data_IF_106981769784
#
_entry.id   IF_106981769784
#
_cell.length_a   1.000
_cell.length_b   1.000
_cell.length_c   1.000
_cell.angle_alpha   90.00
_cell.angle_beta   90.00
_cell.angle_gamma   90.00
#
_symmetry.space_group_name_H-M   'P 1'
#
loop_
_entity.id
_entity.type
_entity.pdbx_description
1 polymer ?
#
# COMPACT_ATOMS: atom_id res chain seq x y z
N UNK A 1 -70.02 32.17 30.00
CA UNK A 1 -70.49 30.77 30.00
C UNK A 1 -70.33 29.76 28.53
N UNK A 2 -69.66 30.31 27.58
CA UNK A 2 -69.86 29.43 26.10
C UNK A 2 -68.40 28.78 26.03
N UNK A 3 -67.04 29.75 26.49
CA UNK A 3 -65.75 29.37 26.13
C UNK A 3 -65.53 28.08 27.01
N UNK A 4 -65.42 27.93 28.26
CA UNK A 4 -65.20 27.20 29.29
C UNK A 4 -65.50 25.50 29.04
N UNK A 5 -67.07 25.70 28.13
CA UNK A 5 -67.25 24.13 27.58
C UNK A 5 -66.86 23.55 26.49
N UNK A 6 -66.13 24.69 25.28
CA UNK A 6 -65.63 24.27 23.97
C UNK A 6 -63.99 23.82 24.40
N UNK A 7 -63.01 24.30 25.66
CA UNK A 7 -62.09 24.13 25.69
C UNK A 7 -62.37 22.92 26.87
N UNK A 8 -62.96 22.64 27.74
CA UNK A 8 -63.19 21.20 28.21
C UNK A 8 -63.69 19.94 27.33
N UNK A 9 -64.19 20.64 25.79
CA UNK A 9 -64.57 19.26 24.96
C UNK A 9 -63.26 19.30 24.42
N UNK A 10 -62.28 19.93 24.06
CA UNK A 10 -61.10 20.21 23.07
C UNK A 10 -59.66 19.05 24.14
N UNK A 11 -59.73 19.58 25.53
CA UNK A 11 -59.13 18.84 26.10
C UNK A 11 -59.42 17.27 26.62
N UNK A 12 -60.74 16.98 26.14
CA UNK A 12 -61.09 15.45 26.47
C UNK A 12 -60.74 15.00 24.94
N UNK A 13 -60.40 15.70 23.91
CA UNK A 13 -60.25 15.47 22.81
C UNK A 13 -58.73 14.83 22.39
N UNK A 14 -57.79 15.55 23.07
CA UNK A 14 -56.61 15.30 23.05
C UNK A 14 -55.81 13.98 23.93
N UNK A 15 -56.88 13.38 24.11
CA UNK A 15 -56.15 11.71 24.98
C UNK A 15 -56.15 10.76 24.48
N UNK A 16 -56.33 10.80 22.70
CA UNK A 16 -56.37 9.47 22.31
C UNK A 16 -55.71 9.47 21.05
N UNK A 17 -54.61 9.72 21.00
CA UNK A 17 -53.39 9.83 19.96
C UNK A 17 -52.22 9.44 20.67
N UNK A 18 -51.68 8.01 20.27
CA UNK A 18 -51.10 7.14 20.46
C UNK A 18 -50.99 6.20 21.31
N UNK A 19 -52.23 5.36 21.89
CA UNK A 19 -52.19 4.29 22.35
C UNK A 19 -51.37 3.03 22.17
N UNK A 20 -50.39 2.63 22.26
CA UNK A 20 -49.79 1.08 21.94
C UNK A 20 -50.82 -0.13 22.83
N UNK A 21 -51.81 -0.77 22.09
CA UNK A 21 -52.67 -1.15 22.89
C UNK A 21 -52.23 -3.09 22.58
N UNK A 22 -52.12 -4.45 23.31
CA UNK A 22 -51.66 -5.45 23.29
C UNK A 22 -52.57 -5.90 21.86
N UNK A 23 -52.08 -6.82 21.29
CA UNK A 23 -52.47 -7.36 19.97
C UNK A 23 -52.15 -8.75 19.76
N UNK A 24 -53.17 -9.25 18.40
CA UNK A 24 -53.01 -10.93 18.22
C UNK A 24 -51.68 -10.45 17.13
N UNK A 25 -50.76 -11.62 16.68
CA UNK A 25 -50.37 -11.84 15.43
C UNK A 25 -50.68 -11.87 14.49
N UNK A 26 -50.11 -11.02 13.37
CA UNK A 26 -50.61 -11.19 11.58
C UNK A 26 -51.44 -13.07 11.39
N UNK A 27 -50.42 -13.80 11.76
CA UNK A 27 -51.04 -15.32 11.38
C UNK A 27 -51.75 -15.40 12.12
N UNK A 28 -52.37 -15.43 13.91
CA UNK A 28 -53.15 -15.79 14.73
C UNK A 28 -54.68 -15.85 13.33
N UNK A 29 -55.81 -16.39 13.78
CA UNK A 29 -56.98 -17.37 13.66
C UNK A 29 -57.88 -16.77 13.97
N UNK A 30 -59.12 -16.21 14.36
CA UNK A 30 -59.96 -16.33 14.52
C UNK A 30 -60.79 -17.35 14.69
N UNK A 31 -61.36 -17.43 16.25
CA UNK A 31 -61.81 -19.11 15.85
C UNK A 31 -62.96 -19.04 17.08
N UNK A 32 -64.68 -19.67 16.82
CA UNK A 32 -65.55 -19.45 17.61
C UNK A 32 -65.71 -20.53 18.67
N UNK A 33 -64.13 -19.88 19.39
CA UNK A 33 -64.11 -20.86 20.67
C UNK A 33 -64.53 -20.24 21.65
N UNK A 34 -65.18 -21.32 23.19
CA UNK A 34 -65.81 -20.78 23.93
C UNK A 34 -65.22 -21.28 25.13
N UNK A 35 -64.67 -20.34 26.41
CA UNK A 35 -63.99 -20.77 27.23
C UNK A 35 -64.94 -22.20 28.28
N UNK A 36 -63.54 -23.38 27.90
CA UNK A 36 -63.81 -24.46 28.30
C UNK A 36 -63.48 -24.75 29.91
N UNK A 37 -62.63 -24.71 30.24
CA UNK A 37 -61.91 -24.32 32.04
C UNK A 37 -60.77 -22.96 32.16
N UNK A 38 -59.77 -23.14 33.00
CA UNK A 38 -59.13 -21.86 33.23
C UNK A 38 -58.19 -21.70 32.11
N UNK A 39 -57.56 -23.03 31.48
CA UNK A 39 -56.84 -22.73 30.68
C UNK A 39 -57.15 -23.31 29.08
N UNK A 40 -58.23 -23.79 28.96
CA UNK A 40 -58.48 -24.11 27.79
C UNK A 40 -60.08 -23.92 27.46
N UNK A 41 -60.18 -23.69 26.05
CA UNK A 41 -60.76 -23.50 24.87
C UNK A 41 -61.70 -24.85 24.25
N UNK A 42 -63.14 -24.81 23.76
CA UNK A 42 -63.19 -25.90 22.95
C UNK A 42 -63.43 -25.00 21.75
N UNK A 43 -63.91 -25.59 20.60
CA UNK A 43 -64.96 -25.20 19.81
C UNK A 43 -64.84 -26.59 18.50
N UNK A 44 -66.37 -26.56 18.16
CA UNK A 44 -66.53 -27.77 17.25
C UNK A 44 -66.13 -27.59 15.92
N UNK A 45 -65.94 -28.37 14.85
CA UNK A 45 -65.79 -28.69 13.84
C UNK A 45 -65.93 -29.59 13.39
N UNK A 46 -66.79 -29.57 11.95
CA UNK A 46 -67.74 -30.92 11.77
C UNK A 46 -68.57 -32.25 12.46
N UNK A 47 -68.75 -31.64 13.77
CA UNK A 47 -69.59 -32.47 14.89
C UNK A 47 -68.18 -32.96 15.75
N UNK A 48 -66.88 -32.78 15.09
CA UNK A 48 -65.90 -33.09 16.39
C UNK A 48 -65.28 -32.04 17.48
N UNK A 49 -65.38 -32.15 18.84
CA UNK A 49 -64.93 -31.71 19.65
C UNK A 49 -63.42 -31.15 19.36
N UNK A 50 -62.88 -29.87 19.25
CA UNK A 50 -61.62 -29.39 18.87
C UNK A 50 -61.17 -28.73 20.28
N UNK A 51 -60.13 -29.23 21.24
CA UNK A 51 -59.89 -28.20 22.01
C UNK A 51 -58.24 -27.55 22.48
N UNK A 52 -58.86 -26.20 22.62
CA UNK A 52 -57.34 -25.38 22.33
C UNK A 52 -57.16 -25.56 23.97
N UNK A 53 -55.81 -25.73 24.26
CA UNK A 53 -54.95 -25.49 25.07
C UNK A 53 -53.80 -24.25 25.06
N UNK A 54 -53.79 -23.23 25.73
CA UNK A 54 -52.67 -22.35 25.97
C UNK A 54 -51.67 -23.06 26.70
N UNK A 55 -50.37 -22.81 25.55
CA UNK A 55 -49.28 -23.46 26.11
C UNK A 55 -48.41 -22.90 26.93
N UNK A 56 -47.66 -23.52 28.02
CA UNK A 56 -46.98 -22.82 28.76
C UNK A 56 -47.48 -21.83 30.12
N UNK A 57 -48.80 -22.50 30.22
CA UNK A 57 -49.82 -21.79 30.92
C UNK A 57 -50.23 -23.12 32.02
N UNK A 58 -50.62 -22.67 33.46
CA UNK A 58 -50.88 -23.86 34.17
C UNK A 58 -51.54 -23.42 35.29
N UNK A 59 -53.09 -23.83 35.71
CA UNK A 59 -53.44 -23.28 36.62
C UNK A 59 -53.82 -23.66 37.93
N UNK A 60 -53.57 -23.40 39.27
CA UNK A 60 -53.01 -24.51 40.50
C UNK A 60 -53.80 -23.46 41.43
N UNK A 61 -55.19 -23.11 41.38
CA UNK A 61 -56.17 -22.36 42.15
C UNK A 61 -56.88 -23.48 42.56
N UNK A 62 -57.89 -22.25 44.00
CA UNK A 62 -59.05 -23.38 44.68
C UNK A 62 -60.25 -23.19 43.59
N UNK A 63 -61.38 -24.08 44.05
CA UNK A 63 -62.55 -23.84 43.41
C UNK A 63 -63.46 -22.58 43.26
N UNK A 64 -62.88 -21.62 44.15
CA UNK A 64 -63.29 -20.18 44.26
C UNK A 64 -62.81 -19.22 43.20
N UNK A 65 -61.38 -19.67 43.42
CA UNK A 65 -60.47 -18.71 42.31
C UNK A 65 -61.25 -19.35 40.63
N UNK A 66 -60.84 -20.53 40.59
CA UNK A 66 -61.43 -20.90 39.48
C UNK A 66 -62.76 -19.99 38.82
N UNK A 67 -63.47 -20.12 39.55
CA UNK A 67 -64.86 -19.19 39.60
C UNK A 67 -64.48 -18.26 38.57
N UNK A 68 -63.77 -17.18 39.49
CA UNK A 68 -63.65 -15.69 39.33
C UNK A 68 -62.48 -15.74 38.35
N UNK A 69 -61.77 -16.82 37.87
CA UNK A 69 -61.24 -16.59 36.64
C UNK A 69 -62.30 -17.02 36.04
N UNK A 70 -62.99 -17.81 35.22
CA UNK A 70 -63.72 -18.01 34.84
C UNK A 70 -65.00 -16.77 34.50
N UNK A 71 -65.26 -16.04 35.46
CA UNK A 71 -66.11 -15.36 34.95
C UNK A 71 -64.99 -14.20 34.39
N UNK A 72 -64.43 -13.69 35.02
CA UNK A 72 -63.26 -12.41 34.00
C UNK A 72 -62.73 -13.45 32.65
N UNK A 73 -62.44 -14.32 32.60
CA UNK A 73 -62.42 -15.19 30.82
C UNK A 73 -63.42 -14.57 30.02
N UNK A 74 -65.06 -15.06 30.51
CA UNK A 74 -66.13 -14.80 29.94
C UNK A 74 -66.61 -13.43 29.78
N UNK A 75 -65.90 -12.71 30.37
CA UNK A 75 -66.43 -11.18 30.12
C UNK A 75 -65.21 -10.87 28.93
N UNK A 76 -64.14 -11.07 29.14
CA UNK A 76 -63.16 -10.95 28.14
C UNK A 76 -62.86 -11.58 26.42
N UNK A 77 -63.31 -13.02 27.17
CA UNK A 77 -63.18 -13.84 25.82
C UNK A 77 -64.99 -14.13 24.77
N UNK A 78 -64.86 -12.42 24.37
CA UNK A 78 -66.37 -13.03 23.43
C UNK A 78 -65.49 -13.75 21.91
N UNK A 79 -64.34 -12.45 21.67
CA UNK A 79 -62.97 -13.35 19.91
C UNK A 79 -62.24 -14.02 20.69
N UNK A 80 -62.04 -14.81 20.30
CA UNK A 80 -60.88 -15.68 20.82
C UNK A 80 -60.41 -15.78 18.93
N UNK A 81 -58.68 -15.30 19.32
CA UNK A 81 -58.00 -15.62 18.28
C UNK A 81 -56.67 -16.92 19.26
N UNK A 82 -56.37 -17.84 17.76
CA UNK A 82 -55.35 -18.38 17.83
C UNK A 82 -54.40 -18.97 17.04
N UNK A 83 -53.16 -19.13 17.71
CA UNK A 83 -52.25 -19.65 16.99
C UNK A 83 -51.99 -20.99 17.56
N UNK A 84 -52.16 -22.05 16.05
CA UNK A 84 -51.79 -23.66 16.82
C UNK A 84 -50.34 -23.93 16.15
N UNK A 85 -50.02 -24.44 17.78
CA UNK A 85 -48.35 -24.64 17.27
C UNK A 85 -48.20 -26.26 16.43
N UNK A 86 -49.64 -27.03 17.17
CA UNK A 86 -49.68 -28.74 16.80
C UNK A 86 -50.99 -29.13 16.74
N UNK A 87 -50.74 -30.01 16.08
CA UNK A 87 -52.32 -30.62 16.60
C UNK A 87 -51.78 -32.41 16.70
N UNK A 88 -52.68 -32.43 17.99
CA UNK A 88 -52.50 -33.70 18.60
C UNK A 88 -54.04 -34.80 18.55
N UNK A 89 -54.28 -35.62 17.88
CA UNK A 89 -55.48 -36.50 17.95
C UNK A 89 -55.76 -36.84 19.28
N UNK A 90 -56.82 -36.84 19.29
CA UNK A 90 -57.48 -37.69 20.82
C UNK A 90 -58.46 -38.80 20.53
N UNK A 91 -58.51 -39.64 21.15
CA UNK A 91 -59.84 -40.82 21.11
C UNK A 91 -61.25 -40.00 21.26
N UNK A 92 -60.99 -38.58 21.82
CA UNK A 92 -62.24 -37.70 22.27
C UNK A 92 -62.36 -36.85 20.97
N UNK A 93 -61.70 -35.76 20.43
CA UNK A 93 -61.82 -35.17 19.02
C UNK A 93 -60.58 -34.53 19.20
N UNK A 94 -59.78 -33.37 19.12
CA UNK A 94 -58.49 -32.72 18.99
C UNK A 94 -58.33 -31.55 19.72
N UNK A 95 -56.96 -32.22 20.39
CA UNK A 95 -56.57 -31.12 21.22
C UNK A 95 -55.34 -30.30 20.60
N UNK A 96 -54.86 -29.09 20.51
CA UNK A 96 -54.57 -28.02 20.33
C UNK A 96 -53.88 -27.31 20.85
N UNK A 97 -52.40 -27.57 21.19
CA UNK A 97 -51.51 -26.24 21.99
C UNK A 97 -51.27 -25.30 21.33
N UNK A 98 -51.54 -24.46 21.82
CA UNK A 98 -51.63 -23.03 20.62
C UNK A 98 -51.04 -21.95 21.86
N UNK A 99 -51.14 -20.65 21.13
CA UNK A 99 -51.34 -19.57 22.14
C UNK A 99 -52.55 -18.70 21.73
N UNK A 100 -53.29 -18.41 22.76
CA UNK A 100 -54.33 -18.11 22.94
C UNK A 100 -54.32 -16.65 22.61
N UNK A 101 -55.23 -15.76 22.47
CA UNK A 101 -55.93 -14.30 22.32
C UNK A 101 -57.12 -14.08 22.13
N UNK A 102 -57.70 -13.39 23.40
CA UNK A 102 -59.15 -13.27 23.57
C UNK A 102 -59.69 -11.98 23.79
N UNK A 103 -60.53 -11.03 23.03
CA UNK A 103 -60.97 -9.70 23.07
C UNK A 103 -62.60 -9.46 23.31
N UNK A 104 -62.42 -8.58 23.93
CA UNK A 104 -64.19 -8.15 24.45
C UNK A 104 -64.92 -7.79 23.06
N UNK A 105 -64.20 -6.95 22.69
CA UNK A 105 -64.52 -6.18 21.28
C UNK A 105 -63.95 -5.93 20.00
N UNK A 106 -62.63 -6.58 20.18
CA UNK A 106 -61.96 -6.63 18.95
C UNK A 106 -60.69 -5.32 18.80
N UNK A 107 -60.87 -4.47 19.95
CA UNK A 107 -60.03 -3.48 20.18
C UNK A 107 -58.24 -4.09 20.80
N UNK A 108 -58.96 -4.78 22.03
CA UNK A 108 -57.26 -4.57 22.32
C UNK A 108 -57.14 -6.41 23.16
N UNK A 109 -56.60 -7.15 22.54
CA UNK A 109 -56.25 -8.80 22.67
C UNK A 109 -55.64 -8.78 24.13
N UNK A 110 -56.14 -9.73 25.26
CA UNK A 110 -55.63 -10.38 26.33
C UNK A 110 -55.18 -11.94 25.66
N UNK A 111 -53.38 -11.49 25.81
CA UNK A 111 -53.08 -12.81 25.65
C UNK A 111 -53.06 -13.56 26.77
N UNK A 112 -53.62 -14.92 26.59
CA UNK A 112 -53.52 -15.44 27.95
C UNK A 112 -52.11 -15.98 28.94
N UNK A 113 -51.50 -16.36 28.36
CA UNK A 113 -49.71 -16.14 28.67
C UNK A 113 -49.91 -14.60 29.65
N UNK A 114 -50.15 -13.93 29.58
CA UNK A 114 -50.35 -13.15 30.49
C UNK A 114 -50.88 -12.91 31.82
N UNK A 115 -52.05 -13.89 31.71
CA UNK A 115 -52.69 -14.14 33.15
C UNK A 115 -52.19 -14.11 34.16
N UNK A 116 -50.73 -14.52 34.75
CA UNK A 116 -50.48 -14.57 36.01
C UNK A 116 -50.08 -12.96 36.32
N UNK A 117 -49.84 -12.17 35.74
CA UNK A 117 -49.52 -10.99 36.20
C UNK A 117 -51.11 -10.47 36.82
N UNK A 118 -52.37 -11.40 36.34
CA UNK A 118 -53.09 -10.77 37.14
C UNK A 118 -53.99 -11.27 38.20
N UNK A 119 -53.69 -13.07 38.55
CA UNK A 119 -54.46 -14.28 38.73
C UNK A 119 -52.85 -14.84 39.93
N UNK A 120 -52.50 -15.00 40.68
CA UNK A 120 -51.64 -15.78 41.47
C UNK A 120 -52.30 -17.26 41.08
N UNK A 121 -53.06 -17.44 40.79
CA UNK A 121 -53.42 -18.81 40.62
C UNK A 121 -52.83 -19.96 39.28
N UNK A 122 -52.19 -18.72 38.37
CA UNK A 122 -51.68 -19.24 37.05
C UNK A 122 -50.40 -19.25 37.44
N UNK A 123 -49.50 -20.27 36.98
CA UNK A 123 -48.23 -20.10 37.15
C UNK A 123 -47.98 -20.07 35.20
N UNK A 124 -46.80 -19.56 34.66
CA UNK A 124 -46.07 -19.49 33.72
C UNK A 124 -44.95 -18.36 33.66
N UNK A 125 -44.15 -18.56 32.22
CA UNK A 125 -43.76 -17.62 32.47
C UNK A 125 -43.68 -16.30 31.76
N UNK A 126 -43.63 -14.99 31.86
CA UNK A 126 -44.12 -14.02 31.43
C UNK A 126 -42.75 -13.28 31.02
N UNK A 127 -42.62 -13.02 29.73
CA UNK A 127 -41.59 -12.27 29.62
C UNK A 127 -41.53 -10.95 29.65
N UNK A 128 -40.74 -9.90 30.16
CA UNK A 128 -40.82 -8.63 29.98
C UNK A 128 -39.82 -7.71 29.12
N UNK A 129 -39.66 -6.21 28.68
CA UNK A 129 -38.71 -5.70 28.16
C UNK A 129 -38.66 -4.88 27.85
N UNK A 130 -37.27 -3.75 28.71
CA UNK A 130 -37.51 -2.78 29.15
C UNK A 130 -37.46 -1.50 27.46
N UNK A 131 -38.39 -1.04 27.46
CA UNK A 131 -38.98 -0.32 26.45
C UNK A 131 -39.60 1.22 27.00
N UNK A 132 -39.04 2.27 26.27
CA UNK A 132 -39.54 3.84 26.55
C UNK A 132 -40.58 4.23 26.34
N UNK A 133 -41.86 3.24 26.60
CA UNK A 133 -42.90 2.88 25.91
C UNK A 133 -43.81 2.76 26.56
N UNK A 134 -44.84 3.35 26.71
CA UNK A 134 -46.38 2.79 27.48
C UNK A 134 -47.09 1.87 26.91
N UNK A 135 -47.74 0.61 27.39
CA UNK A 135 -48.64 -0.12 26.61
C UNK A 135 -49.99 -0.48 27.36
N UNK A 136 -51.07 -0.64 26.91
CA UNK A 136 -52.51 -1.27 27.24
C UNK A 136 -52.83 -2.11 27.09
N UNK A 137 -52.65 -2.85 28.08
CA UNK A 137 -53.44 -4.76 28.31
C UNK A 137 -54.99 -4.63 28.30
N UNK A 138 -55.22 -5.81 28.41
CA UNK A 138 -56.72 -6.02 29.24
C UNK A 138 -56.33 -6.49 30.50
N UNK A 139 -54.87 -6.72 30.95
CA UNK A 139 -54.54 -6.78 32.08
C UNK A 139 -53.95 -5.88 32.95
N UNK A 140 -53.70 -4.40 32.89
CA UNK A 140 -53.27 -3.66 32.86
C UNK A 140 -52.60 -2.72 31.97
N UNK A 141 -51.93 -1.63 32.71
CA UNK A 141 -51.28 -0.68 31.97
C UNK A 141 -49.67 -0.83 32.55
N UNK A 142 -48.33 -0.75 30.99
CA UNK A 142 -46.97 -1.21 31.46
C UNK A 142 -46.55 0.03 31.29
N UNK A 143 -45.87 0.83 31.43
CA UNK A 143 -44.54 1.67 31.00
C UNK A 143 -43.24 1.14 31.79
N UNK A 144 -42.38 1.42 30.75
CA UNK A 144 -41.00 1.24 30.30
C UNK A 144 -40.58 -0.21 30.85
N UNK A 145 -41.28 -0.95 31.22
CA UNK A 145 -41.62 -2.55 31.64
C UNK A 145 -42.09 -2.92 31.22
N UNK A 146 -42.50 -3.56 29.81
CA UNK A 146 -43.69 -3.62 28.70
C UNK A 146 -43.62 -5.47 28.93
N UNK A 147 -44.43 -5.91 28.98
CA UNK A 147 -44.50 -7.76 28.85
C UNK A 147 -44.06 -7.76 27.60
N UNK A 148 -43.40 -9.26 26.80
CA UNK A 148 -43.12 -9.24 25.38
C UNK A 148 -44.45 -9.32 24.97
N UNK A 149 -44.60 -9.67 23.29
CA UNK A 149 -45.73 -9.97 23.03
C UNK A 149 -46.04 -8.91 21.82
N UNK A 150 -47.18 -9.52 21.07
CA UNK A 150 -47.61 -8.66 19.82
C UNK A 150 -49.13 -7.04 20.28
N UNK A 151 -48.22 -6.07 19.23
CA UNK A 151 -48.92 -4.85 19.94
C UNK A 151 -48.99 -3.80 18.81
N UNK A 152 -50.32 -3.30 18.98
CA UNK A 152 -50.76 -2.42 17.81
C UNK A 152 -50.04 -0.86 18.18
N UNK A 153 -49.88 -0.29 17.31
CA UNK A 153 -49.93 1.04 17.68
C UNK A 153 -51.00 2.11 16.59
N UNK A 154 -52.45 2.09 17.58
CA UNK A 154 -52.98 2.76 17.07
C UNK A 154 -53.47 4.13 16.29
N UNK A 155 -52.16 5.04 16.37
CA UNK A 155 -51.93 6.36 16.05
C UNK A 155 -51.47 5.83 14.25
N UNK A 156 -50.59 4.64 14.02
CA UNK A 156 -50.17 4.53 12.64
C UNK A 156 -50.49 3.27 11.99
N UNK A 157 -51.49 2.67 12.69
CA UNK A 157 -52.33 1.53 12.66
C UNK A 157 -51.05 0.32 12.24
N UNK A 158 -50.27 0.35 12.99
CA UNK A 158 -48.46 -0.32 12.75
C UNK A 158 -49.09 -1.67 13.55
N UNK A 159 -48.82 -2.88 13.78
CA UNK A 159 -48.68 -4.53 14.19
C UNK A 159 -46.84 -4.64 14.27
N UNK A 160 -46.57 -4.45 16.11
CA UNK A 160 -45.12 -5.17 15.66
C UNK A 160 -44.70 -6.00 16.84
N UNK A 161 -44.12 -6.38 17.09
CA UNK A 161 -43.72 -7.39 18.19
C UNK A 161 -42.67 -7.15 19.12
N UNK A 162 -42.78 -6.99 20.32
CA UNK A 162 -41.58 -6.60 21.40
C UNK A 162 -41.67 -8.03 21.78
N UNK A 163 -39.98 -8.60 21.52
CA UNK A 163 -39.59 -9.63 21.55
C UNK A 163 -39.22 -10.12 23.28
N UNK A 164 -39.65 -11.45 23.47
CA UNK A 164 -39.43 -12.19 24.48
C UNK A 164 -37.72 -12.07 24.93
N UNK A 165 -37.41 -11.84 25.73
CA UNK A 165 -35.98 -11.99 25.65
C UNK A 165 -35.65 -13.72 25.56
N UNK A 166 -34.54 -13.48 24.55
CA UNK A 166 -33.72 -14.77 24.83
C UNK A 166 -32.19 -14.67 24.27
N UNK A 167 -31.86 -14.61 25.79
CA UNK A 167 -30.45 -13.79 26.21
C UNK A 167 -29.30 -14.36 25.09
N UNK A 168 -29.62 -15.82 24.46
CA UNK A 168 -28.43 -16.09 23.78
C UNK A 168 -28.68 -15.33 22.13
N UNK A 169 -29.67 -14.73 21.84
CA UNK A 169 -29.57 -13.52 21.01
C UNK A 169 -28.76 -12.65 20.86
N UNK A 170 -28.62 -11.70 22.10
CA UNK A 170 -28.15 -10.62 22.98
C UNK A 170 -26.60 -11.31 22.44
N UNK A 171 -26.19 -12.02 23.31
CA UNK A 171 -24.84 -12.54 23.50
C UNK A 171 -24.20 -12.82 21.74
N UNK A 172 -24.91 -13.34 20.68
CA UNK A 172 -24.78 -13.59 19.54
C UNK A 172 -24.60 -12.29 18.84
N UNK A 173 -25.37 -11.27 18.91
CA UNK A 173 -25.02 -10.22 18.48
C UNK A 173 -24.09 -9.61 18.80
N UNK A 174 -23.65 -9.75 20.25
CA UNK A 174 -22.29 -8.99 20.82
C UNK A 174 -21.18 -9.99 20.00
N UNK A 175 -21.22 -10.98 19.99
CA UNK A 175 -19.95 -12.24 19.47
C UNK A 175 -19.48 -11.34 18.27
N UNK A 176 -20.96 -11.17 17.49
CA UNK A 176 -20.72 -10.95 16.20
C UNK A 176 -20.25 -9.38 15.93
N UNK A 177 -20.83 -8.36 16.65
CA UNK A 177 -20.24 -7.03 16.81
C UNK A 177 -18.79 -7.12 16.92
N UNK A 178 -18.33 -7.62 18.45
CA UNK A 178 -16.78 -8.12 18.28
C UNK A 178 -15.88 -8.84 17.59
N UNK A 179 -16.09 -9.64 16.45
CA UNK A 179 -15.93 -10.11 15.54
C UNK A 179 -15.57 -9.28 14.16
N UNK A 180 -16.60 -8.75 13.86
CA UNK A 180 -17.13 -7.25 13.06
C UNK A 180 -15.39 -6.01 13.22
N UNK A 181 -15.54 -5.69 14.33
CA UNK A 181 -15.08 -4.78 15.20
C UNK A 181 -13.15 -5.25 15.18
N UNK A 182 -12.93 -6.62 15.18
CA UNK A 182 -11.91 -7.01 15.59
C UNK A 182 -11.24 -6.84 13.90
N UNK A 183 -12.00 -7.76 12.89
CA UNK A 183 -11.90 -7.78 11.34
C UNK A 183 -11.50 -6.18 10.97
N UNK A 184 -12.28 -5.46 11.26
CA UNK A 184 -12.47 -3.76 10.57
C UNK A 184 -10.65 -3.75 11.45
N UNK A 185 -10.19 -3.86 12.31
CA UNK A 185 -9.10 -3.15 12.93
C UNK A 185 -7.86 -3.99 12.43
N UNK A 186 -8.21 -5.53 12.17
CA UNK A 186 -7.06 -6.20 11.36
C UNK A 186 -6.66 -5.79 9.94
N UNK A 187 -8.18 -5.60 9.56
CA UNK A 187 -7.88 -5.17 7.73
C UNK A 187 -7.23 -3.28 7.79
N UNK A 188 -7.50 -2.88 8.53
CA UNK A 188 -7.00 -1.52 8.33
C UNK A 188 -5.24 -1.39 9.22
N UNK A 189 -4.80 -2.66 9.88
CA UNK A 189 -3.51 -2.84 10.43
C UNK A 189 -2.64 -3.29 9.12
N UNK A 190 -3.50 -4.53 8.00
CA UNK A 190 -3.05 -5.03 7.26
C UNK A 190 -3.11 -4.07 5.97
N UNK A 191 -3.66 -3.05 5.35
CA UNK A 191 -3.67 -2.19 4.63
C UNK A 191 -2.38 -0.74 5.01
N UNK A 192 -2.27 -0.75 6.08
CA UNK A 192 -1.22 0.36 6.90
C UNK A 192 0.45 -0.38 6.56
N UNK A 193 0.01 -1.70 6.90
CA UNK A 193 1.53 -2.56 6.48
C UNK A 193 1.88 -2.70 5.11
N UNK A 194 1.06 -2.83 4.11
CA UNK A 194 0.80 -2.99 2.69
C UNK A 194 1.42 -1.23 2.14
N UNK A 195 0.93 -0.65 2.59
CA UNK A 195 0.97 0.78 2.39
C UNK A 195 2.39 1.43 2.51
N UNK A 196 3.33 0.69 3.84
CA UNK A 196 4.76 0.68 4.39
C UNK A 196 5.43 -0.18 3.77
N UNK A 197 4.58 -1.00 3.12
CA UNK A 197 5.84 -2.33 2.22
C UNK A 197 5.64 -1.38 0.72
N UNK A 198 4.85 -0.60 0.18
CA UNK A 198 4.91 -0.27 -1.32
C UNK A 198 5.93 0.84 -0.69
N UNK A 199 5.88 1.74 -0.02
CA UNK A 199 7.04 2.52 0.32
C UNK A 199 8.18 2.30 0.60
N UNK A 200 8.34 1.35 0.85
CA UNK A 200 10.15 0.54 1.02
C UNK A 200 9.87 0.26 -0.19
N UNK A 201 9.55 -0.60 -0.95
CA UNK A 201 9.46 -0.97 -2.79
C UNK A 201 10.16 0.13 -3.36
N UNK A 202 9.34 0.77 -3.47
CA UNK A 202 9.94 2.27 -3.84
C UNK A 202 11.17 2.65 -3.65
N UNK A 203 11.88 2.87 -2.39
CA UNK A 203 12.54 3.29 -1.99
C UNK A 203 13.86 2.05 -2.20
N UNK A 204 13.70 0.64 -2.69
CA UNK A 204 14.58 -0.13 -2.84
C UNK A 204 15.16 0.56 -4.45
N UNK A 205 14.00 -0.26 -5.21
CA UNK A 205 13.62 0.42 -6.64
C UNK A 205 14.65 1.85 -7.19
N UNK A 206 14.22 2.90 -6.08
CA UNK A 206 15.14 4.07 -6.45
C UNK A 206 16.90 3.97 -6.26
N UNK A 207 16.98 3.01 -5.03
CA UNK A 207 18.25 2.96 -5.09
C UNK A 207 18.95 2.13 -5.89
N UNK A 208 18.37 0.63 -6.31
CA UNK A 208 18.28 -0.23 -7.23
C UNK A 208 19.07 0.28 -8.57
N UNK A 209 18.14 1.67 -9.29
CA UNK A 209 18.66 2.48 -10.23
C UNK A 209 19.61 3.61 -10.29
N UNK A 210 19.92 3.97 -8.61
CA UNK A 210 20.75 4.56 -8.55
C UNK A 210 22.39 4.01 -8.48
N UNK A 211 22.39 2.65 -8.15
CA UNK A 211 23.83 1.82 -7.91
C UNK A 211 23.68 1.07 -9.69
N UNK A 212 23.16 1.16 -10.58
CA UNK A 212 22.97 0.68 -11.87
C UNK A 212 23.40 2.05 -12.57
N UNK A 213 23.00 2.99 -12.22
CA UNK A 213 23.78 3.89 -12.76
C UNK A 213 25.45 4.38 -12.47
N UNK A 214 25.55 4.26 -11.17
CA UNK A 214 27.13 4.58 -10.61
C UNK A 214 28.46 2.93 -10.89
N UNK A 215 27.31 2.11 -11.45
CA UNK A 215 27.99 0.76 -12.04
C UNK A 215 28.01 1.55 -13.67
N UNK A 216 27.14 1.82 -14.41
CA UNK A 216 27.24 2.26 -15.38
C UNK A 216 28.40 3.43 -15.85
N UNK A 217 28.78 4.55 -14.88
CA UNK A 217 29.45 5.25 -14.82
C UNK A 217 30.98 4.57 -14.43
N UNK A 218 31.15 3.87 -13.32
CA UNK A 218 32.01 3.04 -13.15
C UNK A 218 32.85 2.28 -14.30
N UNK A 219 32.35 1.33 -15.45
CA UNK A 219 32.49 1.12 -16.21
C UNK A 219 32.65 1.42 -17.36
N UNK A 220 32.66 3.19 -17.82
CA UNK A 220 32.90 4.31 -18.07
C UNK A 220 34.24 4.38 -18.01
N UNK A 221 33.99 4.93 -17.08
CA UNK A 221 35.83 5.52 -16.13
C UNK A 221 36.79 4.50 -16.55
N UNK A 222 35.90 3.31 -16.50
CA UNK A 222 37.36 1.69 -16.48
C UNK A 222 37.77 1.98 -18.20
N UNK A 223 36.81 2.31 -19.00
CA UNK A 223 37.14 2.59 -20.30
C UNK A 223 37.95 3.07 -20.89
N UNK A 224 37.99 4.05 -20.15
CA UNK A 224 38.61 5.95 -20.66
C UNK A 224 39.88 5.69 -20.07
N UNK A 225 39.80 4.75 -18.88
CA UNK A 225 41.00 4.77 -18.13
C UNK A 225 42.05 3.61 -19.37
N UNK A 226 41.30 3.01 -19.44
CA UNK A 226 42.13 1.31 -20.30
C UNK A 226 42.56 2.16 -21.70
N UNK A 227 41.84 3.10 -22.38
CA UNK A 227 42.42 3.38 -23.72
C UNK A 227 42.91 5.05 -23.12
N UNK A 228 43.37 5.32 -22.32
CA UNK A 228 44.59 6.27 -22.21
C UNK A 228 45.76 5.56 -21.98
N UNK A 229 46.07 4.40 -20.79
CA UNK A 229 47.08 3.37 -21.24
C UNK A 229 47.49 3.14 -22.36
N UNK A 230 46.61 2.87 -23.08
CA UNK A 230 46.68 1.79 -24.53
C UNK A 230 47.85 3.36 -25.33
N UNK A 231 47.16 4.54 -25.33
CA UNK A 231 47.70 5.75 -25.39
C UNK A 231 48.92 5.99 -25.27
N UNK A 232 49.06 5.95 -23.85
CA UNK A 232 50.82 6.36 -23.48
C UNK A 232 51.17 5.22 -23.68
N UNK A 233 50.83 3.83 -24.06
CA UNK A 233 51.69 2.98 -24.00
C UNK A 233 52.56 2.52 -25.42
N UNK A 234 51.71 3.07 -26.66
CA UNK A 234 52.11 3.76 -27.71
C UNK A 234 53.03 4.69 -28.06
N UNK A 235 52.76 5.82 -26.88
CA UNK A 235 53.23 6.81 -27.16
C UNK A 235 55.27 6.84 -26.74
N UNK A 236 55.04 5.97 -25.79
CA UNK A 236 56.00 5.35 -24.77
C UNK A 236 57.07 4.16 -25.44
N UNK A 237 56.06 3.22 -26.63
CA UNK A 237 56.94 3.06 -27.78
C UNK A 237 57.66 4.07 -28.81
N UNK A 238 56.92 4.63 -29.55
CA UNK A 238 57.14 5.63 -30.37
C UNK A 238 58.36 6.57 -29.70
N UNK A 239 58.43 6.80 -28.74
CA UNK A 239 59.53 7.31 -27.90
C UNK A 239 60.85 6.83 -27.61
N UNK A 240 60.78 5.40 -27.40
CA UNK A 240 61.41 4.27 -27.43
C UNK A 240 62.57 4.24 -28.56
N UNK A 241 61.32 4.19 -29.65
CA UNK A 241 62.07 4.41 -31.07
C UNK A 241 62.73 5.49 -31.42
N UNK A 242 62.36 6.66 -30.71
CA UNK A 242 63.01 7.75 -31.69
C UNK A 242 64.49 8.07 -30.70
N UNK A 243 64.54 7.51 -29.56
CA UNK A 243 65.57 7.36 -28.62
C UNK A 243 66.87 6.60 -29.16
N UNK A 244 65.75 5.07 -29.29
CA UNK A 244 67.07 3.90 -30.27
C UNK A 244 67.41 4.76 -31.94
N UNK A 245 66.90 5.51 -32.60
CA UNK A 245 67.11 5.99 -33.82
C UNK A 245 68.51 7.15 -33.39
N UNK A 246 67.92 8.22 -32.70
CA UNK A 246 69.13 9.15 -32.39
C UNK A 246 70.36 8.80 -31.44
N UNK A 247 70.00 7.63 -31.01
CA UNK A 247 71.13 6.93 -30.42
C UNK A 247 72.12 6.38 -31.57
N UNK A 248 71.63 5.61 -33.05
CA UNK A 248 72.25 5.13 -34.06
C UNK A 248 73.05 6.31 -34.63
N UNK A 249 72.10 7.90 -34.70
CA UNK A 249 72.83 8.50 -35.05
C UNK A 249 73.79 9.75 -34.56
N UNK A 250 73.69 9.42 -32.99
CA UNK A 250 75.03 10.03 -31.82
C UNK A 250 76.51 9.02 -32.62
N UNK A 251 76.18 7.71 -32.74
CA UNK A 251 77.33 6.50 -32.97
C UNK A 251 77.92 6.75 -34.04
N UNK A 252 76.78 7.03 -35.53
CA UNK A 252 77.41 7.54 -37.20
C UNK A 252 77.67 8.79 -36.79
N UNK A 253 77.52 9.77 -36.44
CA UNK A 253 78.15 10.97 -36.28
C UNK A 253 79.51 11.24 -35.15
N UNK A 254 80.00 10.29 -34.14
CA UNK A 254 81.25 9.97 -33.78
C UNK A 254 82.19 9.45 -34.58
N UNK A 255 81.46 8.08 -35.19
CA UNK A 255 82.61 7.30 -36.09
C UNK A 255 83.18 8.43 -37.15
N UNK A 256 82.31 9.37 -38.06
CA UNK A 256 82.34 10.40 -38.58
C UNK A 256 83.60 11.14 -38.28
N UNK A 257 83.51 11.92 -36.84
CA UNK A 257 84.07 12.67 -35.87
C UNK A 257 85.83 11.84 -36.01
N UNK A 258 85.61 10.70 -35.40
CA UNK A 258 87.11 10.03 -35.38
C UNK A 258 87.71 9.75 -36.96
N UNK A 259 87.11 9.62 -38.15
CA UNK A 259 87.08 9.47 -39.30
C UNK A 259 88.04 11.15 -39.79
N UNK A 260 87.68 12.25 -39.23
CA UNK A 260 87.73 13.30 -39.72
C UNK A 260 88.86 14.02 -38.62
N UNK A 261 88.45 13.59 -37.61
CA UNK A 261 90.08 13.58 -36.82
C UNK A 261 91.56 12.94 -37.57
N UNK A 262 91.53 11.60 -37.48
CA UNK A 262 92.32 10.80 -38.82
C UNK A 262 92.57 11.60 -39.62
N UNK A 263 91.32 12.23 -40.47
CA UNK A 263 92.15 13.01 -41.36
C UNK A 263 93.02 14.00 -41.03
N UNK A 264 92.77 14.73 -40.22
CA UNK A 264 92.90 16.24 -39.90
C UNK A 264 94.71 15.47 -39.04
N UNK A 265 94.76 15.01 -38.28
CA UNK A 265 96.16 14.31 -38.31
C UNK A 265 97.15 14.11 -39.71
N UNK A 266 96.73 13.10 -40.10
CA UNK A 266 97.30 13.22 -41.61
C UNK A 266 97.68 14.28 -42.05
N UNK A 267 96.51 15.00 -42.43
CA UNK A 267 96.90 16.51 -43.77
C UNK A 267 98.17 17.04 -42.25
N UNK A 268 97.90 17.19 -41.13
CA UNK A 268 98.69 17.83 -40.15
C UNK A 268 100.01 17.20 -40.28
N UNK A 269 100.21 15.87 -40.03
CA UNK A 269 101.56 15.44 -40.98
C UNK A 269 101.95 15.90 -41.76
N UNK A 270 101.30 15.64 -42.94
CA UNK A 270 101.37 15.97 -44.11
C UNK A 270 102.17 17.64 -44.45
N UNK A 271 101.33 18.29 -43.71
CA UNK A 271 101.93 19.89 -43.71
C UNK A 271 103.09 19.63 -43.13
N UNK A 272 103.19 19.29 -41.98
CA UNK A 272 104.50 18.91 -40.82
C UNK A 272 105.73 18.69 -41.79
N UNK A 273 105.89 17.57 -42.76
CA UNK A 273 106.17 17.11 -43.72
C UNK A 273 106.97 17.61 -44.49
N UNK A 274 106.02 18.59 -45.11
CA UNK A 274 106.05 20.01 -46.29
C UNK A 274 106.90 20.77 -45.72
N UNK A 275 106.60 21.33 -44.34
CA UNK A 275 107.40 22.46 -43.88
C UNK A 275 108.74 21.74 -43.56
N UNK A 276 109.02 20.85 -43.22
CA UNK A 276 110.12 20.09 -43.21
C UNK A 276 111.16 20.06 -44.53
N UNK A 277 110.68 19.82 -45.25
CA UNK A 277 110.84 19.44 -47.14
C UNK A 277 111.20 20.97 -47.06
N UNK A 278 110.34 22.17 -47.25
CA UNK A 278 110.43 23.62 -47.02
C UNK A 278 111.69 24.44 -46.27
N UNK A 279 111.67 23.84 -44.96
CA UNK A 279 112.54 24.07 -44.51
C UNK A 279 114.01 23.72 -44.97
N UNK A 280 113.89 22.09 -45.44
CA UNK A 280 115.31 21.70 -45.56
C UNK A 280 115.51 22.09 -47.33
N UNK A 281 114.83 22.84 -48.23
CA UNK A 281 115.07 23.50 -49.15
C UNK A 281 115.30 24.46 -49.15
N UNK A 282 115.05 25.40 -47.89
CA UNK A 282 114.93 26.99 -47.39
C UNK A 282 116.91 26.69 -46.55
N UNK A 283 117.36 25.68 -46.02
CA UNK A 283 118.73 25.62 -45.64
C UNK A 283 119.58 25.05 -46.69
N UNK A 284 118.91 23.97 -48.09
CA UNK A 284 119.69 24.15 -49.14
C UNK A 284 119.48 25.13 -50.04
N UNK A 285 118.73 26.47 -50.07
CA UNK A 285 118.95 27.47 -50.59
C UNK A 285 119.34 28.80 -50.38
N UNK A 286 119.63 28.43 -48.47
CA UNK A 286 120.72 29.03 -48.04
C UNK A 286 122.47 28.38 -47.75
N UNK A 287 122.09 27.28 -47.98
CA UNK A 287 123.65 26.56 -48.17
C UNK A 287 124.04 27.24 -50.06
N UNK A 288 123.08 26.97 -50.83
CA UNK A 288 123.10 27.58 -52.12
C UNK A 288 123.25 29.13 -52.13
N UNK A 289 122.90 29.43 -51.30
CA UNK A 289 122.67 31.19 -50.67
C UNK A 289 124.50 31.43 -50.41
N UNK A 290 125.11 30.60 -49.61
CA UNK A 290 126.06 30.32 -49.11
C UNK A 290 127.45 30.50 -50.14
N UNK A 291 126.92 29.57 -51.49
CA UNK A 291 127.73 29.28 -52.31
C UNK A 291 127.03 29.88 -53.84
N UNK A 292 126.14 30.67 -53.54
CA UNK A 292 125.83 31.44 -55.21
C UNK A 292 125.32 33.09 -54.74
N UNK A 293 127.17 33.91 -54.35
CA UNK A 293 126.88 34.76 -54.72
C UNK A 293 126.54 34.96 -56.15
N UNK A 294 126.04 36.54 -56.90
CA UNK A 294 125.55 37.03 -57.96
C UNK A 294 124.33 36.62 -59.00
N UNK A 295 123.51 37.85 -59.41
CA UNK A 295 122.95 37.79 -59.89
C UNK A 295 121.11 37.60 -59.43
N UNK A 296 120.49 38.71 -59.81
CA UNK A 296 119.57 38.49 -60.32
C UNK A 296 117.52 38.03 -59.78
N UNK A 297 117.10 38.43 -59.51
CA UNK A 297 115.55 38.51 -59.24
C UNK A 297 114.65 37.84 -60.69
N UNK A 298 113.44 37.21 -60.62
CA UNK A 298 112.58 38.40 -60.17
C UNK A 298 111.12 37.32 -59.77
N UNK A 299 110.92 38.70 -58.65
CA UNK A 299 109.28 38.98 -58.20
C UNK A 299 108.09 37.77 -58.82
N UNK A 300 107.71 37.29 -57.59
CA UNK A 300 106.60 36.27 -57.79
C UNK A 300 105.28 36.90 -57.98
N UNK A 301 104.92 38.25 -57.69
CA UNK A 301 104.20 38.53 -56.99
C UNK A 301 102.86 38.91 -58.18
N UNK A 302 103.02 38.73 -59.64
CA UNK A 302 101.55 38.22 -60.16
C UNK A 302 101.06 37.03 -60.04
N UNK A 303 102.22 36.21 -60.03
CA UNK A 303 101.54 34.68 -59.49
C UNK A 303 100.57 34.25 -58.11
N UNK A 304 100.85 35.14 -57.33
CA UNK A 304 99.89 35.24 -56.01
C UNK A 304 98.79 36.22 -56.26
N UNK A 305 98.64 37.20 -57.14
CA UNK A 305 97.18 37.45 -57.42
C UNK A 305 96.10 36.79 -58.17
N UNK A 306 96.52 35.84 -59.20
CA UNK A 306 96.27 34.70 -59.88
C UNK A 306 95.06 33.96 -58.92
N UNK A 307 96.49 32.79 -58.10
CA UNK A 307 96.28 32.81 -56.79
C UNK A 307 95.11 33.01 -55.62
N UNK A 308 95.08 34.39 -55.42
CA UNK A 308 93.92 34.71 -54.81
C UNK A 308 92.71 34.69 -55.28
N UNK A 309 91.96 35.18 -56.34
CA UNK A 309 91.25 35.83 -57.23
C UNK A 309 90.82 34.05 -57.59
N UNK A 310 91.07 33.03 -57.67
CA UNK A 310 90.87 31.62 -57.89
C UNK A 310 90.42 31.27 -56.51
N UNK A 311 90.89 31.56 -55.51
CA UNK A 311 90.41 31.05 -54.10
C UNK A 311 88.78 31.99 -53.79
N UNK A 312 89.23 33.27 -53.83
CA UNK A 312 87.56 33.86 -53.54
C UNK A 312 86.59 33.67 -54.76
N UNK A 313 86.81 33.16 -55.59
CA UNK A 313 85.42 32.40 -56.48
C UNK A 313 85.20 31.63 -56.39
N UNK A 314 86.27 30.79 -55.77
CA UNK A 314 85.92 29.17 -54.96
C UNK A 314 84.83 29.61 -53.88
N UNK A 315 85.25 30.46 -52.95
CA UNK A 315 84.26 30.61 -51.49
C UNK A 315 83.02 31.22 -51.74
N UNK A 316 82.84 32.05 -52.96
CA UNK A 316 81.35 32.95 -53.27
C UNK A 316 80.46 31.33 -54.05
N UNK A 317 80.95 30.65 -54.76
CA UNK A 317 80.45 29.34 -55.34
C UNK A 317 80.35 28.44 -54.12
N UNK A 318 80.35 28.43 -53.22
CA UNK A 318 80.15 27.30 -52.13
C UNK A 318 79.38 27.81 -51.15
N UNK A 319 79.30 29.50 -50.92
CA UNK A 319 77.97 29.99 -50.08
C UNK A 319 76.72 30.21 -50.97
N UNK A 320 76.89 30.23 -52.27
CA UNK A 320 75.79 30.48 -52.77
C UNK A 320 75.37 28.64 -52.63
N UNK A 321 76.08 27.75 -52.82
CA UNK A 321 75.13 26.42 -52.67
C UNK A 321 74.75 25.97 -51.57
N UNK A 322 75.13 26.74 -50.35
CA UNK A 322 74.58 26.57 -49.15
C UNK A 322 73.20 27.23 -48.60
N UNK A 323 72.71 28.02 -49.95
CA UNK A 323 71.57 28.90 -49.69
C UNK A 323 70.53 28.42 -50.27
N UNK A 324 70.33 27.56 -51.12
CA UNK A 324 69.63 27.01 -51.76
C UNK A 324 69.42 25.35 -51.27
N UNK A 325 69.79 24.97 -50.47
CA UNK A 325 69.41 23.55 -49.40
C UNK A 325 69.38 24.08 -48.17
#
# INVERSE_FOLDING_TARGET
MKLQGIIALIMLAVAVFGQIVSWVPPHAQLVGAYVYNATHFAYYKEGKAVYIAQEGLTFNGTKSEAQAVLQFLYSQCKYVAVEVKNVTLTGRGELWPSEVYCSQDGSSWLWLRLLPLRFAAYKGAVDFVNASITVYTPIGVFTGYVPAGWYLDRGTNTVFRLPGFNASLITEIHKLQTVIAQLTAQLQAASANNSQLSALLTQLSAKARELESQRKALEEAVRHRESVISALSAQLQAARAEADALRKQLEEARRENEVLKAKLSQLNATYADKISQLQLQLNQLSQMKLQAQEEGGPNLLPILFIALIAIVGALVYIRKKRAEE
#
